data_IF_762513212725
#
_entry.id   IF_762513212725
#
_cell.length_a   1.000
_cell.length_b   1.000
_cell.length_c   1.000
_cell.angle_alpha   90.00
_cell.angle_beta   90.00
_cell.angle_gamma   90.00
#
_symmetry.space_group_name_H-M   'P 1'
#
loop_
_entity.id
_entity.type
_entity.pdbx_description
1 polymer ?
#
# COMPACT_ATOMS: atom_id res chain seq x y z
N UNK A 1 12.09 -9.70 -7.48
CA UNK A 1 11.96 -10.86 -6.03
C UNK A 1 10.40 -10.89 -5.79
N UNK A 2 10.39 -11.76 -4.61
CA UNK A 2 9.04 -12.32 -4.40
C UNK A 2 9.16 -12.09 -3.03
N UNK A 3 8.31 -10.97 -3.06
CA UNK A 3 7.72 -10.39 -1.23
C UNK A 3 7.06 -11.29 -0.68
N UNK A 4 7.58 -11.80 0.47
CA UNK A 4 6.47 -12.71 1.66
C UNK A 4 5.87 -11.88 2.51
N UNK A 5 4.67 -11.97 3.12
CA UNK A 5 4.26 -11.25 3.98
C UNK A 5 4.41 -11.61 5.65
N UNK A 6 5.06 -11.13 6.31
CA UNK A 6 5.38 -11.14 8.04
C UNK A 6 4.30 -10.99 8.77
N UNK A 7 3.39 -12.04 8.87
CA UNK A 7 2.14 -11.63 9.89
C UNK A 7 2.75 -11.50 11.16
N UNK A 8 4.11 -11.99 11.89
CA UNK A 8 4.40 -11.56 13.36
C UNK A 8 4.92 -10.36 13.28
N UNK A 9 5.23 -9.52 12.30
CA UNK A 9 5.79 -7.94 11.82
C UNK A 9 4.90 -7.16 11.72
N UNK A 10 3.98 -7.82 10.89
CA UNK A 10 2.72 -6.98 10.84
C UNK A 10 2.04 -6.29 11.86
N UNK A 11 1.43 -7.56 12.36
CA UNK A 11 0.51 -7.55 14.14
C UNK A 11 1.50 -6.73 15.20
N UNK A 12 3.03 -7.11 15.15
CA UNK A 12 3.80 -6.10 15.79
C UNK A 12 3.83 -4.62 15.71
N UNK A 13 3.94 -4.08 14.72
CA UNK A 13 3.79 -2.78 14.40
C UNK A 13 2.34 -1.79 13.83
N UNK A 14 1.44 -3.19 13.65
CA UNK A 14 0.16 -2.45 13.69
C UNK A 14 -0.39 -2.17 15.38
N UNK A 15 0.07 -2.84 15.92
CA UNK A 15 -0.16 -2.99 17.56
C UNK A 15 0.90 -1.46 18.39
N UNK A 16 2.41 -0.99 17.59
CA UNK A 16 3.07 -0.34 18.24
C UNK A 16 2.19 0.95 17.37
N UNK A 17 2.04 1.04 16.07
CA UNK A 17 1.47 2.47 15.83
C UNK A 17 -0.04 2.45 16.08
N UNK A 18 -0.74 1.82 16.94
CA UNK A 18 -2.31 1.99 17.03
C UNK A 18 -2.69 1.90 15.40
N UNK A 19 -2.58 0.59 14.25
CA UNK A 19 -3.07 0.42 13.16
C UNK A 19 -5.34 0.87 13.34
N UNK A 20 -5.86 1.33 12.32
CA UNK A 20 -6.77 1.59 12.03
C UNK A 20 -7.27 0.49 10.81
N UNK A 21 -8.94 -0.04 11.41
CA UNK A 21 -9.22 -1.18 9.68
C UNK A 21 -9.43 -0.96 8.49
N UNK A 22 -9.82 0.94 8.41
CA UNK A 22 -10.05 1.22 6.94
C UNK A 22 -9.31 2.55 6.63
N UNK A 23 -7.94 2.10 7.31
CA UNK A 23 -7.01 3.59 6.41
C UNK A 23 -5.32 2.91 6.07
N UNK A 24 -5.34 1.92 5.44
CA UNK A 24 -4.22 1.21 4.94
C UNK A 24 -3.04 2.34 4.43
N UNK A 25 -3.39 3.13 3.61
CA UNK A 25 -2.22 4.37 3.30
C UNK A 25 -1.78 4.90 4.62
N UNK A 26 -2.82 5.32 5.56
CA UNK A 26 -2.30 6.08 6.99
C UNK A 26 -1.29 5.26 7.79
N UNK A 27 -2.15 3.64 7.87
CA UNK A 27 -1.21 3.22 9.14
C UNK A 27 0.05 2.42 8.15
N UNK A 28 0.49 2.60 6.79
CA UNK A 28 1.46 2.28 5.85
C UNK A 28 2.55 3.35 6.39
N UNK A 29 1.98 4.43 5.81
CA UNK A 29 2.68 5.85 6.37
C UNK A 29 3.18 6.02 7.77
N UNK A 30 2.50 5.65 8.96
CA UNK A 30 2.95 5.99 10.40
C UNK A 30 3.51 4.27 10.32
N UNK A 31 3.70 3.34 9.92
CA UNK A 31 4.42 2.49 9.54
C UNK A 31 6.09 2.59 9.20
N UNK A 32 6.00 3.19 8.44
CA UNK A 32 7.23 3.59 7.58
C UNK A 32 7.81 4.43 8.54
N UNK A 33 7.56 5.94 9.08
CA UNK A 33 7.96 6.47 9.85
C UNK A 33 8.43 5.76 11.36
N UNK A 34 7.94 4.82 11.59
CA UNK A 34 8.27 4.07 12.83
C UNK A 34 9.11 2.79 12.98
N UNK A 35 9.62 2.81 11.92
CA UNK A 35 10.36 1.57 11.16
C UNK A 35 11.62 1.56 10.10
N UNK A 36 12.83 1.56 10.74
CA UNK A 36 14.16 1.94 10.13
C UNK A 36 14.41 1.07 9.25
N UNK A 37 15.00 1.32 8.28
CA UNK A 37 15.38 0.71 6.91
C UNK A 37 13.78 0.49 5.85
N UNK A 38 12.22 1.23 6.54
CA UNK A 38 11.25 0.72 5.76
C UNK A 38 10.86 1.90 4.53
N UNK A 39 10.84 0.87 3.54
CA UNK A 39 10.00 0.91 2.01
C UNK A 39 8.20 1.64 2.13
N UNK A 40 8.21 2.90 2.09
CA UNK A 40 6.70 2.64 2.09
C UNK A 40 6.39 2.30 0.60
N UNK A 41 5.05 1.55 0.44
CA UNK A 41 4.98 0.85 -0.74
C UNK A 41 3.54 1.16 -0.17
N UNK A 42 2.82 1.56 -1.91
CA UNK A 42 0.82 1.50 -2.34
C UNK A 42 1.03 1.02 -3.68
N UNK A 43 -0.26 0.22 -4.28
CA UNK A 43 -0.56 -0.46 -4.78
C UNK A 43 -2.12 -1.30 -4.48
N UNK A 44 -1.28 -2.46 -4.97
CA UNK A 44 -2.93 -3.16 -4.97
C UNK A 44 -2.57 -4.69 -4.32
N UNK A 45 -3.58 -5.29 -3.52
CA UNK A 45 -3.77 -6.56 -2.94
C UNK A 45 -4.64 -7.14 -3.33
N UNK A 46 -4.68 -8.76 -3.64
CA UNK A 46 -5.72 -9.67 -3.81
C UNK A 46 -6.16 -10.34 -2.50
N UNK A 47 -7.12 -9.66 -1.89
CA UNK A 47 -8.08 -10.57 -0.93
C UNK A 47 -8.51 -12.20 -1.26
N UNK A 48 -8.02 -13.40 -1.51
CA UNK A 48 -8.07 -14.48 -2.25
C UNK A 48 -9.20 -15.25 -1.37
N UNK A 49 -9.89 -16.26 -2.06
CA UNK A 49 -10.91 -16.94 -1.28
C UNK A 49 -12.33 -17.26 -1.77
N UNK A 50 -13.47 -17.02 -0.78
CA UNK A 50 -15.10 -17.10 -1.92
C UNK A 50 -15.51 -15.82 -2.67
N UNK A 51 -14.70 -14.49 -2.01
CA UNK A 51 -15.19 -13.67 -3.11
C UNK A 51 -13.98 -12.65 -2.90
N UNK A 52 -13.00 -13.97 -3.80
CA UNK A 52 -11.76 -12.68 -4.09
C UNK A 52 -11.73 -11.35 -5.17
N UNK A 53 -11.23 -10.48 -4.46
CA UNK A 53 -11.37 -8.97 -4.91
C UNK A 53 -10.31 -8.40 -4.65
N UNK A 54 -9.89 -7.15 -5.86
CA UNK A 54 -8.62 -6.64 -5.59
C UNK A 54 -8.61 -5.15 -5.00
N UNK A 55 -8.18 -5.04 -4.38
CA UNK A 55 -8.50 -3.64 -3.36
C UNK A 55 -7.07 -3.04 -3.56
N UNK A 56 -6.97 -1.33 -3.92
CA UNK A 56 -6.34 -0.25 -2.98
C UNK A 56 -5.77 -0.47 -1.84
N UNK A 57 -4.12 -0.54 -1.78
CA UNK A 57 -3.44 -1.05 -0.70
C UNK A 57 -2.42 -0.24 -0.53
N UNK A 58 -2.18 -0.02 0.96
CA UNK A 58 -0.38 0.39 1.44
C UNK A 58 0.26 -0.19 2.98
N UNK A 59 1.35 -0.93 2.62
CA UNK A 59 2.03 -1.00 3.34
C UNK A 59 3.21 -1.14 3.80
N UNK A 60 4.61 -1.35 4.12
CA UNK A 60 5.57 -1.15 4.23
C UNK A 60 6.63 -2.57 3.48
N UNK A 61 8.04 -2.01 2.60
CA UNK A 61 8.77 -3.37 2.50
C UNK A 61 10.30 -3.13 3.10
N UNK A 62 10.29 -4.22 4.31
CA UNK A 62 11.74 -3.72 4.91
C UNK A 62 12.72 -5.23 4.35
N UNK A 63 13.47 -5.24 3.96
CA UNK A 63 14.29 -6.57 3.03
C UNK A 63 13.63 -6.97 1.94
N UNK A 64 13.08 -7.98 1.74
CA UNK A 64 12.45 -8.94 1.26
C UNK A 64 11.16 -9.19 2.00
N UNK A 65 10.58 -8.51 2.90
CA UNK A 65 9.59 -8.81 3.53
C UNK A 65 8.43 -7.56 3.34
N UNK A 66 7.33 -8.16 3.31
CA UNK A 66 6.11 -7.04 3.08
C UNK A 66 5.25 -7.48 4.80
N UNK A 67 5.61 -6.11 5.45
CA UNK A 67 4.95 -5.78 6.33
C UNK A 67 3.38 -4.89 6.39
N UNK A 68 2.38 -5.42 6.37
CA UNK A 68 1.34 -4.94 6.06
C UNK A 68 0.27 -4.62 7.71
N UNK A 69 0.43 -3.47 8.40
CA UNK A 69 0.09 -2.85 9.36
C UNK A 69 -1.53 -3.21 9.68
N UNK A 70 -1.92 -3.44 8.08
CA UNK A 70 -3.15 -3.25 7.69
C UNK A 70 -3.98 -5.03 8.04
N UNK A 71 -3.09 -5.68 8.06
CA UNK A 71 -3.16 -6.97 7.82
C UNK A 71 -4.25 -7.96 9.01
N UNK A 72 -4.37 -7.41 10.29
CA UNK A 72 -4.91 -7.40 11.22
C UNK A 72 -6.46 -7.81 11.15
N UNK A 73 -6.34 -6.82 10.17
CA UNK A 73 -7.89 -6.41 10.01
C UNK A 73 -8.31 -6.64 8.87
N UNK A 74 -7.98 -7.40 7.91
CA UNK A 74 -7.99 -7.72 6.95
C UNK A 74 -8.86 -9.60 6.85
N UNK A 75 -8.56 -10.05 7.79
CA UNK A 75 -9.51 -11.25 8.58
C UNK A 75 -9.07 -12.36 7.40
N UNK A 76 -7.79 -12.11 6.69
CA UNK A 76 -7.43 -13.39 5.33
C UNK A 76 -6.10 -14.16 6.46
N UNK A 77 -5.75 -14.93 6.20
CA UNK A 77 -4.11 -15.60 6.03
C UNK A 77 -3.16 -15.27 4.97
N UNK A 78 -1.71 -15.28 5.98
CA UNK A 78 -1.01 -14.46 4.64
C UNK A 78 -0.95 -15.13 2.97
N UNK A 79 -1.13 -16.66 2.74
CA UNK A 79 -0.97 -17.55 1.40
C UNK A 79 -2.76 -16.94 1.10
N UNK A 80 -3.25 -16.24 1.47
CA UNK A 80 -4.84 -15.60 0.49
C UNK A 80 -4.70 -13.98 0.18
N UNK A 81 -3.22 -13.56 1.01
CA UNK A 81 -3.31 -11.78 0.29
C UNK A 81 -2.12 -12.09 -0.56
N UNK A 82 -2.22 -11.46 -1.85
CA UNK A 82 -0.69 -11.25 -2.73
C UNK A 82 -0.93 -9.52 -3.01
N UNK A 83 0.48 -8.80 -3.30
CA UNK A 83 0.43 -7.54 -2.92
C UNK A 83 1.09 -7.60 -4.15
N UNK A 84 0.61 -6.14 -4.79
CA UNK A 84 1.34 -6.07 -5.86
C UNK A 84 1.59 -4.38 -5.94
N UNK A 85 3.42 -3.66 -5.82
CA UNK A 85 3.10 -2.53 -5.30
C UNK A 85 3.46 -1.75 -6.71
N UNK A 86 3.26 -0.49 -7.02
CA UNK A 86 2.74 0.24 -7.59
C UNK A 86 4.07 1.22 -7.62
N UNK A 87 4.03 1.69 -6.78
CA UNK A 87 4.60 3.29 -6.24
C UNK A 87 5.76 2.72 -4.57
N UNK A 88 7.01 2.60 -4.68
CA UNK A 88 8.01 2.33 -3.59
C UNK A 88 8.40 3.87 -3.02
N UNK A 89 8.29 4.57 -2.11
CA UNK A 89 8.84 5.59 -1.70
C UNK A 89 9.79 5.33 -0.59
N UNK A 90 11.06 6.12 -0.45
CA UNK A 90 11.99 5.86 1.21
C UNK A 90 11.18 6.97 2.00
N UNK A 91 11.59 6.85 3.08
CA UNK A 91 11.02 7.77 4.30
C UNK A 91 11.36 9.12 3.88
N UNK A 92 12.33 9.05 3.37
CA UNK A 92 12.74 10.71 3.06
C UNK A 92 11.84 11.30 1.85
N UNK A 93 11.35 10.35 0.78
CA UNK A 93 10.68 10.87 -0.32
C UNK A 93 9.12 10.79 0.33
N UNK A 94 8.67 10.30 0.69
CA UNK A 94 7.23 10.41 1.93
C UNK A 94 7.43 11.34 2.54
N UNK A 95 8.29 11.46 3.37
CA UNK A 95 8.05 13.42 3.98
C UNK A 95 7.93 14.16 3.11
N UNK A 96 9.11 14.49 1.84
CA UNK A 96 8.88 15.24 0.94
C UNK A 96 7.78 15.51 -0.08
N UNK A 97 7.15 14.31 0.15
CA UNK A 97 5.74 14.46 -0.82
C UNK A 97 4.65 14.44 0.01
N UNK A 98 4.54 14.97 1.44
CA UNK A 98 3.61 14.95 2.43
C UNK A 98 3.92 16.55 2.91
N UNK A 99 4.90 16.89 2.74
CA UNK A 99 5.19 18.40 3.07
C UNK A 99 4.64 19.30 1.52
N UNK A 100 4.67 18.70 0.54
CA UNK A 100 4.47 19.66 -0.68
C UNK A 100 2.80 19.09 -1.07
N UNK A 101 2.35 18.08 -0.68
CA UNK A 101 1.03 17.99 -0.60
C UNK A 101 0.10 19.60 0.44
N UNK A 102 0.61 19.29 1.95
CA UNK A 102 0.31 20.24 2.49
C UNK A 102 0.38 21.65 2.93
N UNK A 103 1.73 21.84 1.23
CA UNK A 103 1.84 23.48 1.25
C UNK A 103 0.88 23.74 0.47
N UNK A 104 0.61 23.04 -0.55
CA UNK A 104 -0.53 23.55 -1.41
C UNK A 104 -2.37 23.57 -0.56
N UNK A 105 -2.26 22.62 0.00
CA UNK A 105 -3.77 22.56 1.06
C UNK A 105 -3.93 22.13 2.37
N UNK A 106 -3.14 22.88 3.27
CA UNK A 106 -2.90 23.12 4.97
C UNK A 106 -3.91 22.64 5.47
N UNK A 107 -5.86 22.75 5.04
CA UNK A 107 -6.66 22.06 5.74
C UNK A 107 -6.82 20.55 5.57
N UNK A 108 -6.40 19.70 3.98
CA UNK A 108 -6.84 18.66 3.91
C UNK A 108 -6.13 17.44 4.50
N UNK A 109 -6.63 16.11 4.93
CA UNK A 109 -5.98 15.32 5.31
C UNK A 109 -4.99 14.93 3.95
N UNK A 110 -3.71 14.28 4.59
CA UNK A 110 -2.80 14.12 3.48
C UNK A 110 -3.96 12.31 2.45
N UNK A 111 -3.83 13.02 1.48
CA UNK A 111 -4.21 12.23 0.00
C UNK A 111 -3.15 10.79 0.52
N UNK A 112 -3.55 9.68 -0.44
CA UNK A 112 -2.50 8.50 -0.85
C UNK A 112 -1.46 9.79 -2.25
N UNK A 113 -0.15 9.14 -2.01
CA UNK A 113 0.88 9.64 -2.76
C UNK A 113 0.80 9.09 -4.52
N UNK A 114 -0.31 9.90 -4.99
CA UNK A 114 -0.38 9.67 -6.63
C UNK A 114 1.15 9.83 -6.91
N UNK A 115 1.58 9.41 -7.93
CA UNK A 115 3.01 10.02 -8.32
C UNK A 115 2.61 11.18 -9.56
N UNK A 116 3.79 11.35 -10.27
CA UNK A 116 4.17 12.79 -10.93
C UNK A 116 3.17 12.72 -11.99
N UNK A 117 2.77 13.82 -12.01
CA UNK A 117 1.92 13.90 -13.23
C UNK A 117 2.43 13.74 -14.70
N UNK A 118 1.74 13.66 -15.71
CA UNK A 118 0.14 13.68 -16.49
C UNK A 118 -0.84 12.82 -15.42
N UNK A 119 -1.47 12.64 -14.71
CA UNK A 119 -2.75 12.20 -13.80
C UNK A 119 -3.42 11.45 -15.93
N UNK A 120 -3.43 10.22 -15.64
CA UNK A 120 -3.64 9.45 -16.48
C UNK A 120 -5.02 8.87 -16.41
N UNK A 121 -6.33 9.70 -17.37
CA UNK A 121 -7.10 9.85 -16.88
C UNK A 121 -7.76 8.42 -17.61
N UNK A 122 -7.93 7.03 -17.38
CA UNK A 122 -8.48 5.48 -18.53
C UNK A 122 -9.10 4.78 -17.91
N UNK A 123 -11.11 5.08 -18.48
CA UNK A 123 -11.76 4.61 -18.34
C UNK A 123 -12.71 5.37 -17.26
N UNK A 124 -13.40 4.57 -16.26
CA UNK A 124 -14.34 5.35 -15.33
C UNK A 124 -13.60 5.69 -13.64
N UNK A 125 -12.64 4.98 -13.95
CA UNK A 125 -11.66 5.35 -12.19
C UNK A 125 -10.23 5.90 -12.69
N UNK A 126 -10.21 7.18 -11.99
CA UNK A 126 -8.80 7.26 -11.89
C UNK A 126 -7.95 6.47 -11.19
N UNK A 127 -7.34 5.55 -11.84
CA UNK A 127 -5.53 5.05 -11.65
C UNK A 127 -4.33 5.89 -11.69
N UNK A 128 -3.78 6.04 -10.76
CA UNK A 128 -2.01 6.76 -10.49
C UNK A 128 -1.82 6.62 -11.91
N UNK A 129 -0.23 6.78 -12.04
CA UNK A 129 0.84 7.09 -13.29
C UNK A 129 0.78 5.40 -13.90
N UNK A 130 1.46 5.41 -15.22
CA UNK A 130 1.98 3.99 -15.69
C UNK A 130 2.02 2.89 -14.67
N UNK A 131 2.59 3.12 -13.22
CA UNK A 131 3.18 1.73 -12.38
C UNK A 131 2.08 1.70 -11.70
N UNK A 132 0.86 2.12 -11.65
CA UNK A 132 -0.34 1.58 -10.97
C UNK A 132 -1.51 0.83 -12.17
N UNK A 133 -1.39 1.32 -13.03
CA UNK A 133 -2.06 0.55 -14.28
C UNK A 133 -1.61 -1.03 -14.45
N UNK A 134 -0.29 -1.00 -14.57
CA UNK A 134 0.69 -2.02 -14.58
C UNK A 134 0.62 -3.34 -13.16
N UNK A 135 0.31 -2.85 -12.19
CA UNK A 135 0.61 -3.03 -10.83
C UNK A 135 -1.34 -3.98 -10.80
N UNK A 136 -2.05 -3.08 -11.05
CA UNK A 136 -3.67 -3.58 -11.33
C UNK A 136 -3.74 -4.62 -12.16
N UNK A 137 -3.16 -4.39 -13.82
CA UNK A 137 -3.13 -5.05 -14.67
C UNK A 137 -2.58 -6.22 -14.26
N UNK A 138 -1.44 -6.79 -13.66
CA UNK A 138 -1.12 -7.87 -12.82
C UNK A 138 -1.61 -8.58 -11.94
N UNK A 139 -2.22 -7.68 -10.98
CA UNK A 139 -3.10 -8.44 -9.95
C UNK A 139 -4.65 -8.59 -10.76
N UNK A 140 -5.17 -8.05 -11.59
CA UNK A 140 -6.70 -8.86 -12.72
C UNK A 140 -5.85 -10.18 -12.98
N UNK A 141 -4.75 -10.02 -13.41
CA UNK A 141 -4.25 -11.85 -14.46
C UNK A 141 -4.16 -12.18 -13.23
N UNK A 142 -2.91 -12.22 -12.00
CA UNK A 142 -3.11 -12.91 -11.21
C UNK A 142 -4.81 -13.49 -10.45
N UNK A 143 -5.37 -12.53 -10.10
CA UNK A 143 -6.80 -12.96 -9.93
C UNK A 143 -7.79 -14.04 -11.00
N UNK A 144 -7.25 -13.89 -12.02
CA UNK A 144 -8.17 -14.85 -13.04
C UNK A 144 -7.33 -16.09 -12.89
N UNK A 145 -6.58 -16.61 -12.75
CA UNK A 145 -5.60 -17.67 -11.93
C UNK A 145 -5.80 -17.94 -10.65
N UNK A 146 -6.55 -17.42 -10.07
CA UNK A 146 -6.82 -17.94 -8.59
C UNK A 146 -7.74 -19.14 -8.96
#
# INVERSE_FOLDING_TARGET
MTYSLDETLSVEVAQQIKSKAKTPFENAHRAALATDGATYVQGFAILAGKSAKIIEHGWIEVGDRVIDPTFPYLNKSAKDVHYFGAQRLSVKQLKAAIEEAQEDYPEDPPLPVYGSQPYEYYGDVMLGGKEYMEAYTLAQATLKAL
#
